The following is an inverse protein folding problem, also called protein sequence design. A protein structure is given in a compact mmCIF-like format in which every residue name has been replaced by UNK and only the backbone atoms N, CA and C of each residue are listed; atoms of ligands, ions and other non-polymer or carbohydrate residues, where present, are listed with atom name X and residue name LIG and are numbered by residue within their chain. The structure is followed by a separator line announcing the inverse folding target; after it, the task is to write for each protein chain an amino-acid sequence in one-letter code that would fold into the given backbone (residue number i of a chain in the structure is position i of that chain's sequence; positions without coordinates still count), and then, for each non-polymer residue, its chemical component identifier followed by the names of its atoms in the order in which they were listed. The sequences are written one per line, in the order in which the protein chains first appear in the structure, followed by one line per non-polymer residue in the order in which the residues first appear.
data_IF_516098666214
#
_entry.id   IF_516098666214
#
_cell.length_a   1.000
_cell.length_b   1.000
_cell.length_c   1.000
_cell.angle_alpha   90.00
_cell.angle_beta   90.00
_cell.angle_gamma   90.00
#
_symmetry.space_group_name_H-M   'P 1'
#
loop_
_entity.id
_entity.type
_entity.pdbx_description
1 polymer ?
#
# COMPACT_ATOMS: atom_id res chain seq x y z
N UNK A 1 -10.46 20.27 -40.15
CA UNK A 1 -10.86 20.69 -38.74
C UNK A 1 -10.56 19.44 -37.93
N UNK A 2 -9.70 19.60 -37.01
CA UNK A 2 -10.29 20.19 -35.53
C UNK A 2 -11.64 18.81 -34.85
N UNK A 3 -11.41 17.76 -33.99
CA UNK A 3 -10.65 18.13 -32.77
C UNK A 3 -11.19 16.34 -32.51
N UNK A 4 -10.35 15.46 -31.56
CA UNK A 4 -8.96 15.36 -30.99
C UNK A 4 -8.56 13.89 -30.72
N UNK A 5 -7.19 13.94 -30.17
CA UNK A 5 -6.54 12.77 -29.36
C UNK A 5 -7.22 11.81 -28.28
N UNK A 6 -7.69 10.82 -28.23
CA UNK A 6 -7.26 9.91 -27.06
C UNK A 6 -6.28 9.89 -26.16
N UNK A 7 -6.40 10.32 -25.08
CA UNK A 7 -5.37 10.50 -24.31
C UNK A 7 -4.75 9.57 -23.95
N UNK A 8 -3.29 8.89 -24.16
CA UNK A 8 -2.81 8.06 -23.38
C UNK A 8 -2.35 8.91 -22.02
N UNK A 9 -2.79 8.13 -21.33
CA UNK A 9 -2.19 8.12 -19.70
C UNK A 9 -0.69 7.60 -19.17
N UNK A 10 -0.20 8.48 -19.63
CA UNK A 10 1.55 7.91 -19.18
C UNK A 10 1.23 8.33 -18.10
N UNK A 11 1.56 7.26 -17.26
CA UNK A 11 1.64 7.70 -15.64
C UNK A 11 3.29 7.75 -15.58
N UNK A 12 3.36 9.32 -15.79
CA UNK A 12 5.39 9.82 -15.48
C UNK A 12 5.51 9.46 -13.92
N UNK A 13 6.36 8.34 -13.62
CA UNK A 13 6.86 7.96 -12.41
C UNK A 13 7.79 8.62 -13.08
N UNK A 14 8.38 9.70 -12.14
CA UNK A 14 10.05 10.31 -12.01
C UNK A 14 10.94 9.72 -11.60
N UNK A 15 11.32 8.94 -12.35
CA UNK A 15 12.73 8.88 -12.47
C UNK A 15 13.81 9.75 -12.26
N UNK A 16 14.08 10.51 -11.13
CA UNK A 16 14.86 11.30 -10.91
C UNK A 16 16.34 10.83 -10.91
N UNK A 17 16.67 11.18 -12.44
CA UNK A 17 17.72 11.52 -12.83
C UNK A 17 18.60 12.58 -12.07
N UNK A 18 18.63 12.95 -11.19
CA UNK A 18 19.90 13.49 -10.60
C UNK A 18 21.28 13.24 -10.36
N UNK A 19 22.36 13.91 -11.77
CA UNK A 19 23.31 13.63 -11.00
C UNK A 19 24.08 14.36 -9.79
N UNK A 20 24.16 13.53 -9.35
CA UNK A 20 25.02 14.78 -7.58
C UNK A 20 25.25 12.74 -6.99
N UNK A 21 26.82 13.02 -6.60
CA UNK A 21 27.21 12.05 -5.78
C UNK A 21 26.91 12.21 -4.18
N UNK A 22 25.87 12.20 -4.22
CA UNK A 22 24.38 12.52 -3.22
C UNK A 22 24.53 11.04 -2.33
N UNK A 23 24.84 10.17 -1.19
CA UNK A 23 24.15 8.97 -1.23
C UNK A 23 22.94 9.12 -1.05
N UNK A 24 21.81 9.19 -1.66
CA UNK A 24 20.65 8.61 -1.68
C UNK A 24 19.94 7.72 -1.05
N UNK A 25 19.40 8.02 0.38
CA UNK A 25 18.86 6.98 1.29
C UNK A 25 18.37 5.79 0.54
N UNK A 26 18.47 4.43 1.16
CA UNK A 26 18.25 3.35 0.64
C UNK A 26 16.62 3.51 0.90
N UNK A 27 15.81 3.24 -0.24
CA UNK A 27 14.25 3.05 0.05
C UNK A 27 13.82 1.94 0.74
N UNK A 28 12.46 1.94 1.68
CA UNK A 28 11.94 0.62 2.42
C UNK A 28 10.50 1.26 2.22
N UNK A 29 9.92 0.66 1.06
CA UNK A 29 8.37 0.39 1.06
C UNK A 29 7.70 -1.05 1.68
N UNK A 30 6.48 -0.01 2.11
CA UNK A 30 5.54 -0.48 2.99
C UNK A 30 4.61 -0.84 1.99
N UNK A 31 3.81 -2.15 1.56
CA UNK A 31 2.66 -2.62 1.44
C UNK A 31 1.08 -2.70 2.47
N UNK A 32 0.87 -1.81 2.49
CA UNK A 32 -0.46 -2.65 3.15
C UNK A 32 -1.74 -3.02 2.65
N UNK A 33 -1.93 -4.40 2.62
CA UNK A 33 -2.78 -4.95 2.17
C UNK A 33 -4.07 -5.32 2.67
N UNK A 34 -5.31 -4.56 2.12
CA UNK A 34 -6.86 -5.03 2.77
C UNK A 34 -7.40 -6.20 2.20
N UNK A 35 -7.63 -7.10 3.40
CA UNK A 35 -8.16 -8.20 3.12
C UNK A 35 -8.59 -8.94 3.73
N UNK A 36 -10.12 -7.44 4.60
CA UNK A 36 -11.53 -7.44 4.86
C UNK A 36 -12.31 -8.56 3.53
N UNK A 37 -13.91 -8.76 4.56
CA UNK A 37 -14.65 -9.35 3.57
C UNK A 37 -15.02 -8.11 2.27
N UNK A 38 -15.38 -7.00 2.80
CA UNK A 38 -15.61 -6.45 1.85
C UNK A 38 -14.94 -6.04 0.55
N UNK A 39 -13.62 -6.59 0.44
CA UNK A 39 -12.55 -6.77 -0.32
C UNK A 39 -12.65 -7.88 -1.36
N UNK A 40 -13.98 -8.77 -0.86
CA UNK A 40 -14.36 -10.03 -1.93
C UNK A 40 -15.59 -9.14 -3.02
N UNK A 41 -16.16 -8.10 -2.51
CA UNK A 41 -17.12 -7.19 -3.45
C UNK A 41 -16.16 -6.67 -5.07
N UNK A 42 -17.09 -7.03 -6.11
CA UNK A 42 -16.64 -6.78 -7.65
C UNK A 42 -15.57 -7.27 -7.84
N UNK A 43 -14.77 -8.64 -7.32
CA UNK A 43 -13.53 -8.85 -7.53
C UNK A 43 -12.27 -8.20 -7.51
N UNK A 44 -13.04 -7.01 -6.54
CA UNK A 44 -11.55 -6.32 -6.02
C UNK A 44 -10.36 -6.84 -5.60
N UNK A 45 -10.45 -7.49 -4.56
CA UNK A 45 -8.96 -8.57 -4.24
C UNK A 45 -8.32 -9.46 -5.33
N UNK A 46 -9.25 -10.15 -6.05
CA UNK A 46 -8.71 -10.92 -6.89
C UNK A 46 -8.01 -9.56 -7.97
N UNK A 47 -8.16 -8.45 -8.59
CA UNK A 47 -8.07 -7.44 -9.39
C UNK A 47 -6.81 -6.78 -8.61
N UNK A 48 -6.70 -6.66 -7.52
CA UNK A 48 -5.78 -6.38 -6.44
C UNK A 48 -4.24 -7.19 -6.80
N UNK A 49 -4.48 -8.36 -6.52
CA UNK A 49 -3.69 -9.19 -6.40
C UNK A 49 -3.03 -9.45 -7.89
N UNK A 50 -3.46 -9.48 -9.24
CA UNK A 50 -3.26 -9.27 -10.44
C UNK A 50 -2.63 -7.83 -10.68
N UNK A 51 -2.77 -6.78 -10.24
CA UNK A 51 -2.24 -5.82 -10.49
C UNK A 51 -1.21 -5.78 -9.98
N UNK A 52 -0.69 -5.97 -8.50
CA UNK A 52 0.55 -5.79 -7.54
C UNK A 52 1.29 -6.83 -8.46
N UNK A 53 0.91 -8.04 -9.07
CA UNK A 53 2.03 -9.20 -9.17
C UNK A 53 2.59 -9.03 -10.54
N UNK A 54 1.88 -8.61 -11.69
CA UNK A 54 1.81 -8.26 -12.81
C UNK A 54 2.89 -6.93 -13.08
N UNK A 55 1.82 -5.90 -12.69
CA UNK A 55 2.16 -4.30 -12.86
C UNK A 55 2.99 -3.99 -11.93
N UNK A 56 3.18 -4.11 -10.54
CA UNK A 56 3.46 -3.07 -9.56
C UNK A 56 4.82 -3.64 -9.30
N UNK A 57 4.70 -4.91 -8.67
CA UNK A 57 5.77 -5.39 -7.83
C UNK A 57 7.17 -5.64 -9.51
N UNK A 58 6.94 -5.87 -10.15
CA UNK A 58 8.18 -6.12 -11.47
C UNK A 58 8.28 -4.35 -12.13
N UNK A 59 7.81 -3.52 -11.96
CA UNK A 59 7.97 -2.17 -12.41
C UNK A 59 8.59 -1.26 -11.34
N UNK A 60 8.17 -1.53 -10.31
CA UNK A 60 8.24 -0.22 -9.40
C UNK A 60 9.44 -0.98 -8.23
N UNK A 61 9.95 -2.10 -7.87
CA UNK A 61 10.67 -3.23 -6.90
C UNK A 61 11.45 -3.38 -7.31
N UNK A 62 12.91 -2.78 -6.91
CA UNK A 62 14.09 -3.52 -7.80
C UNK A 62 15.21 -3.87 -6.53
N UNK A 63 16.42 -4.89 -7.54
CA UNK A 63 17.64 -5.12 -6.45
C UNK A 63 17.61 -3.77 -5.36
N UNK A 64 18.02 -4.34 -4.34
CA UNK A 64 18.61 -2.72 -3.29
C UNK A 64 17.23 -2.48 -2.49
N UNK A 65 15.68 -2.27 -3.08
CA UNK A 65 14.85 -2.06 -2.60
C UNK A 65 14.75 -2.66 -1.29
N UNK A 66 13.97 -2.17 0.00
CA UNK A 66 13.49 -3.09 1.57
C UNK A 66 12.50 -3.09 0.88
N UNK A 67 11.74 -3.72 1.23
CA UNK A 67 9.94 -3.98 1.09
C UNK A 67 9.68 -4.97 2.31
N UNK A 68 8.39 -4.66 3.19
CA UNK A 68 7.61 -4.92 4.23
C UNK A 68 6.42 -5.18 3.17
N UNK A 69 5.41 -6.06 3.85
CA UNK A 69 4.10 -6.40 3.67
C UNK A 69 3.72 -6.77 4.82
N UNK A 70 2.47 -5.92 5.02
CA UNK A 70 1.25 -6.76 5.32
C UNK A 70 -0.25 -6.92 5.07
N UNK A 71 -0.59 -7.48 5.59
CA UNK A 71 -2.22 -7.90 5.73
C UNK A 71 -2.80 -7.08 6.49
N UNK A 72 -4.22 -6.33 6.31
CA UNK A 72 -4.62 -6.08 7.34
C UNK A 72 -6.65 -6.29 7.08
N UNK A 73 -7.44 -6.00 8.49
CA UNK A 73 -8.58 -6.26 8.48
C UNK A 73 -8.57 -5.64 10.10
N UNK A 74 -9.60 -6.23 10.78
CA UNK A 74 -9.59 -6.63 11.85
C UNK A 74 -8.52 -6.64 13.06
N UNK A 75 -7.12 -7.04 11.79
CA UNK A 75 -5.73 -7.10 12.70
C UNK A 75 -4.91 -6.82 11.46
N UNK A 76 -3.78 -6.19 11.79
CA UNK A 76 -2.57 -5.81 10.88
C UNK A 76 -1.50 -7.29 11.17
N UNK A 77 -1.36 -8.09 9.92
CA UNK A 77 -0.05 -9.40 10.40
C UNK A 77 1.04 -8.34 8.93
N UNK A 78 2.42 -8.40 9.55
CA UNK A 78 3.43 -8.68 8.72
C UNK A 78 3.32 -10.30 8.06
N UNK A 79 3.68 -10.43 6.64
CA UNK A 79 4.11 -11.70 6.04
C UNK A 79 5.60 -11.50 5.63
N UNK A 80 6.00 -10.23 5.08
CA UNK A 80 7.01 -10.46 4.28
C UNK A 80 7.83 -8.94 5.16
N UNK A 81 8.67 -8.98 5.19
CA UNK A 81 10.00 -8.11 5.32
C UNK A 81 11.18 -8.66 5.13
N UNK A 82 11.96 -7.77 3.91
CA UNK A 82 13.42 -8.48 3.74
C UNK A 82 14.00 -7.28 2.32
N UNK A 83 15.04 -7.15 2.39
CA UNK A 83 15.92 -6.36 1.12
C UNK A 83 16.03 -6.88 0.27
N UNK A 84 15.37 -6.72 -1.23
CA UNK A 84 15.31 -7.60 -2.66
C UNK A 84 16.84 -7.39 -3.47
N UNK A 85 16.96 -8.61 -2.94
CA UNK A 85 18.28 -9.16 -3.63
C UNK A 85 18.26 -9.77 -5.20
N UNK A 86 17.42 -10.53 -5.10
CA UNK A 86 17.32 -11.93 -6.21
C UNK A 86 16.09 -11.75 -6.80
N UNK A 87 15.60 -11.91 -8.22
CA UNK A 87 14.56 -12.43 -8.02
C UNK A 87 13.75 -13.63 -7.89
N UNK A 88 14.22 -14.60 -7.09
CA UNK A 88 13.69 -15.63 -5.84
C UNK A 88 12.99 -14.71 -5.05
N UNK A 89 13.46 -13.00 -4.60
CA UNK A 89 12.53 -12.72 -3.89
C UNK A 89 11.26 -12.14 -3.86
N UNK A 90 11.30 -11.54 -4.83
CA UNK A 90 10.54 -10.86 -5.50
C UNK A 90 9.26 -12.48 -6.04
N UNK A 91 9.38 -13.35 -6.64
CA UNK A 91 8.59 -14.75 -6.77
C UNK A 91 8.13 -15.36 -5.45
N UNK A 92 8.39 -14.64 -4.18
CA UNK A 92 8.37 -15.36 -2.63
C UNK A 92 7.38 -14.26 -2.56
N UNK A 93 7.15 -12.58 -2.26
CA UNK A 93 6.55 -11.96 -2.42
C UNK A 93 5.45 -12.06 -3.26
N UNK A 94 5.29 -12.13 -4.50
CA UNK A 94 4.33 -12.58 -5.42
C UNK A 94 3.46 -14.02 -4.85
N UNK A 95 4.39 -14.51 -4.48
CA UNK A 95 3.55 -16.14 -3.96
C UNK A 95 2.94 -16.14 -3.04
N UNK A 96 2.93 -15.48 -2.11
CA UNK A 96 2.48 -14.83 -0.60
C UNK A 96 1.45 -14.09 -1.23
N UNK A 97 1.44 -12.58 -2.22
CA UNK A 97 0.57 -12.05 -2.66
C UNK A 97 -0.90 -13.29 -3.23
N UNK A 98 0.00 -14.10 -4.14
CA UNK A 98 -1.51 -14.77 -4.48
C UNK A 98 -2.14 -16.19 -3.98
N UNK A 99 -1.68 -16.17 -3.04
CA UNK A 99 -2.48 -17.57 -2.08
C UNK A 99 -3.23 -16.76 -1.05
N UNK A 100 -3.09 -15.41 -0.55
CA UNK A 100 -4.09 -15.11 0.30
C UNK A 100 -5.60 -14.63 -0.08
N UNK A 101 -6.95 -14.61 0.65
CA UNK A 101 -7.89 -14.50 0.03
C UNK A 101 -8.45 -13.12 0.93
N UNK A 102 -9.42 -12.42 0.34
CA UNK A 102 -10.65 -11.60 1.07
C UNK A 102 -11.41 -12.36 2.20
N UNK A 103 -10.71 -12.60 3.60
CA UNK A 103 -11.49 -13.47 4.89
C UNK A 103 -11.00 -12.79 5.87
N UNK A 104 -10.78 -11.69 6.23
CA UNK A 104 -10.86 -11.02 7.30
C UNK A 104 -12.13 -10.52 7.83
N UNK A 105 -12.38 -10.64 9.04
CA UNK A 105 -13.64 -10.18 9.86
C UNK A 105 -13.42 -8.51 10.06
N UNK A 106 -14.54 -7.90 9.96
CA UNK A 106 -13.71 -6.25 10.05
C UNK A 106 -12.81 -5.76 9.44
N UNK A 107 -12.79 -4.12 9.56
CA UNK A 107 -11.63 -3.44 8.70
C UNK A 107 -11.74 -2.78 9.91
N UNK A 108 -10.08 -2.61 10.01
CA UNK A 108 -9.29 -1.79 10.80
C UNK A 108 -8.09 -0.65 10.48
N UNK A 109 -8.41 -0.54 9.89
CA UNK A 109 -7.15 1.02 9.37
C UNK A 109 -6.49 1.75 10.40
N UNK A 110 -7.31 2.25 11.31
CA UNK A 110 -7.10 2.66 12.64
C UNK A 110 -5.73 1.98 13.09
N UNK A 111 -5.94 0.48 13.81
CA UNK A 111 -4.80 -0.24 13.81
C UNK A 111 -4.01 -0.77 12.94
N UNK A 112 -4.04 -0.69 11.51
CA UNK A 112 -2.99 -0.39 10.03
C UNK A 112 -2.15 0.38 10.52
N UNK A 113 -2.54 2.01 11.14
CA UNK A 113 -1.67 3.02 11.11
C UNK A 113 -1.33 2.66 11.86
N UNK A 114 -1.46 2.33 13.45
CA UNK A 114 -0.60 2.14 14.43
C UNK A 114 0.44 1.13 14.29
N UNK A 115 0.12 -0.19 13.23
CA UNK A 115 1.32 -1.11 12.98
C UNK A 115 2.27 -0.37 12.24
N UNK A 116 1.74 0.61 10.69
CA UNK A 116 2.40 1.15 10.29
C UNK A 116 3.38 2.03 10.86
N UNK A 117 3.40 2.76 12.00
CA UNK A 117 3.92 3.74 12.78
C UNK A 117 4.76 3.28 13.58
N UNK A 118 5.01 2.52 14.17
CA UNK A 118 5.51 0.83 14.65
C UNK A 118 6.48 0.59 14.12
N UNK A 119 6.17 0.08 12.62
CA UNK A 119 7.22 -0.14 11.40
C UNK A 119 8.07 0.43 11.23
N UNK A 120 7.66 1.87 11.26
CA UNK A 120 8.25 3.45 10.04
C UNK A 120 9.62 3.38 11.53
N UNK A 121 8.94 3.76 12.86
CA UNK A 121 9.88 3.73 13.77
C UNK A 121 11.02 3.33 13.92
N UNK A 122 11.01 2.12 13.02
CA UNK A 122 12.12 1.20 13.39
C UNK A 122 12.90 0.35 11.94
N UNK A 123 12.58 1.04 11.32
CA UNK A 123 12.98 0.86 9.78
C UNK A 123 14.43 1.99 9.36
N UNK A 124 15.28 1.75 8.51
CA UNK A 124 16.62 2.23 8.03
C UNK A 124 15.86 2.90 6.92
N UNK A 125 16.32 4.34 6.27
CA UNK A 125 15.97 4.86 4.93
C UNK A 125 14.79 5.17 5.11
N UNK A 126 14.30 5.83 3.73
CA UNK A 126 13.47 6.39 3.74
C UNK A 126 11.90 5.65 3.56
N UNK A 127 11.11 5.92 4.41
CA UNK A 127 9.94 5.10 4.32
C UNK A 127 8.70 5.76 3.31
N UNK A 128 8.40 4.66 2.18
CA UNK A 128 6.72 5.09 1.75
C UNK A 128 6.21 3.82 2.29
N UNK A 129 4.76 4.03 2.54
CA UNK A 129 4.12 3.42 2.19
C UNK A 129 3.00 3.48 1.69
N UNK A 130 2.44 2.13 1.15
CA UNK A 130 1.21 2.26 -0.08
C UNK A 130 0.29 1.18 0.54
N UNK A 131 -1.40 2.13 0.69
CA UNK A 131 -2.07 1.31 1.57
C UNK A 131 -3.15 0.93 0.44
N UNK A 132 -3.93 0.03 0.17
CA UNK A 132 -4.89 -0.60 -0.86
C UNK A 132 -6.05 -1.53 -0.11
N UNK A 133 -7.18 -0.44 -0.18
CA UNK A 133 -8.50 -0.61 0.52
C UNK A 133 -9.64 -0.20 -0.47
N UNK A 134 -11.12 -0.42 -0.10
CA UNK A 134 -11.96 0.62 -0.65
C UNK A 134 -12.00 1.67 0.60
N UNK A 135 -11.19 2.03 1.99
CA UNK A 135 -11.24 2.89 2.86
C UNK A 135 -12.33 2.60 3.14
N UNK A 136 -12.91 1.57 3.87
CA UNK A 136 -13.96 1.41 4.23
C UNK A 136 -14.02 1.27 5.80
N UNK A 137 -14.00 2.24 7.38
CA UNK A 137 -13.38 1.24 8.11
C UNK A 137 -14.58 1.04 8.85
N UNK A 138 -14.70 -0.41 9.26
CA UNK A 138 -15.37 -1.46 10.22
C UNK A 138 -14.94 -1.56 11.45
N UNK A 139 -14.36 -1.15 12.63
CA UNK A 139 -13.83 -1.57 13.57
C UNK A 139 -14.65 -2.78 14.69
N UNK A 140 -14.50 -3.88 15.17
CA UNK A 140 -14.62 -4.65 15.94
C UNK A 140 -14.78 -3.62 17.57
N UNK A 141 -15.71 -3.77 17.94
CA UNK A 141 -16.22 -3.34 19.80
C UNK A 141 -14.46 -3.20 20.22
N UNK A 142 -13.65 -4.31 20.67
CA UNK A 142 -12.51 -4.22 21.73
C UNK A 142 -11.75 -3.13 20.81
N UNK A 143 -11.34 -2.79 19.76
CA UNK A 143 -10.61 -1.75 18.79
C UNK A 143 -10.64 -0.49 19.36
N UNK A 144 -9.20 0.03 19.67
CA UNK A 144 -9.75 1.73 20.14
C UNK A 144 -9.93 2.78 18.90
N UNK A 145 -10.57 1.86 17.21
CA UNK A 145 -10.72 2.53 16.12
C UNK A 145 -12.25 2.12 16.39
N UNK A 146 -13.29 1.35 16.88
CA UNK A 146 -14.06 0.69 16.93
C UNK A 146 -15.15 1.46 16.31
N UNK A 147 -16.14 1.15 15.33
CA UNK A 147 -16.74 1.53 14.80
C UNK A 147 -17.16 1.21 13.45
N UNK A 148 -17.83 1.82 12.69
CA UNK A 148 -18.16 1.62 10.87
C UNK A 148 -17.73 3.32 10.31
N UNK A 149 -17.09 4.09 9.98
CA UNK A 149 -16.79 5.15 9.39
C UNK A 149 -16.14 5.12 7.98
N UNK A 150 -17.47 5.47 6.76
CA UNK A 150 -17.27 5.99 5.55
C UNK A 150 -16.17 6.98 5.07
N UNK A 151 -15.93 7.87 5.66
CA UNK A 151 -15.34 8.89 5.79
C UNK A 151 -13.75 9.04 6.47
N UNK A 152 -13.21 7.93 6.49
CA UNK A 152 -11.84 7.53 7.18
C UNK A 152 -11.06 8.31 6.02
N UNK A 153 -11.23 8.30 5.16
CA UNK A 153 -10.60 8.82 3.89
C UNK A 153 -9.73 10.29 4.13
N UNK A 154 -11.20 11.45 4.19
CA UNK A 154 -11.47 12.47 4.75
C UNK A 154 -10.68 12.87 5.77
N UNK A 155 -10.57 12.05 6.86
CA UNK A 155 -10.39 12.39 8.38
C UNK A 155 -8.45 11.98 8.52
N UNK A 156 -8.29 11.12 7.98
CA UNK A 156 -7.04 10.74 8.21
C UNK A 156 -6.27 11.01 7.71
N UNK A 157 -6.17 11.26 5.80
CA UNK A 157 -5.54 10.83 5.06
C UNK A 157 -4.84 12.09 4.48
N UNK A 158 -4.82 13.51 4.89
CA UNK A 158 -5.01 14.76 4.68
C UNK A 158 -4.03 15.42 4.40
N UNK A 159 -3.02 14.95 4.36
CA UNK A 159 -1.40 14.87 3.37
C UNK A 159 -1.16 13.92 2.16
N UNK A 160 -1.51 12.81 2.03
CA UNK A 160 -1.63 12.06 1.28
C UNK A 160 -2.34 11.74 -0.42
N UNK A 161 -2.15 11.20 -1.06
CA UNK A 161 -2.30 10.89 -2.21
C UNK A 161 -3.48 10.01 -2.71
N UNK A 162 -4.39 9.95 -2.67
CA UNK A 162 -5.33 8.87 -3.12
C UNK A 162 -5.60 8.78 -4.67
N UNK A 163 -4.95 7.62 -5.16
CA UNK A 163 -5.53 7.34 -6.27
C UNK A 163 -6.64 6.46 -6.60
N UNK A 164 -7.64 6.20 -7.42
CA UNK A 164 -8.68 5.46 -7.82
C UNK A 164 -8.18 4.07 -8.71
N UNK A 165 -7.91 2.79 -7.73
CA UNK A 165 -7.51 2.09 -9.03
C UNK A 165 -8.79 1.42 -9.63
N UNK A 166 -9.98 1.39 -9.11
CA UNK A 166 -11.12 0.90 -9.67
C UNK A 166 -12.38 1.99 -8.75
N UNK A 167 -13.40 1.97 -9.02
CA UNK A 167 -14.27 2.30 -8.66
C UNK A 167 -15.04 2.10 -7.00
N UNK A 168 -14.84 2.55 -6.10
CA UNK A 168 -14.45 2.05 -4.71
C UNK A 168 -13.61 1.84 -4.19
N UNK A 169 -12.39 2.19 -4.97
CA UNK A 169 -11.25 1.25 -4.95
C UNK A 169 -9.39 1.86 -4.69
N UNK A 170 -8.77 2.16 -3.69
CA UNK A 170 -8.02 2.88 -4.35
C UNK A 170 -6.56 2.30 -3.28
N UNK A 171 -5.70 3.08 -4.22
CA UNK A 171 -4.18 3.14 -3.73
C UNK A 171 -3.96 4.55 -3.05
N UNK A 172 -3.64 4.38 -1.67
CA UNK A 172 -3.10 5.42 -1.00
C UNK A 172 -1.79 5.91 -1.15
N UNK A 173 -1.04 6.87 -1.28
CA UNK A 173 -0.04 6.85 -0.99
C UNK A 173 0.46 7.73 0.13
N UNK A 174 1.39 7.51 1.27
CA UNK A 174 1.69 8.16 2.46
C UNK A 174 3.44 8.25 1.95
N UNK A 175 3.76 9.74 2.20
CA UNK A 175 5.36 9.83 2.04
C UNK A 175 5.61 10.02 3.68
N UNK A 176 6.11 9.45 4.03
CA UNK A 176 6.65 9.47 5.34
C UNK A 176 7.67 9.82 5.60
N UNK A 177 8.10 11.07 5.08
CA UNK A 177 9.09 12.01 5.52
C UNK A 177 9.69 11.57 6.97
N UNK A 178 8.55 11.74 7.74
CA UNK A 178 8.71 11.67 9.65
C UNK A 178 8.05 10.60 9.99
N UNK A 179 8.12 9.67 10.88
CA UNK A 179 7.26 9.18 11.50
C UNK A 179 5.86 9.64 12.38
N UNK A 180 6.36 10.86 12.74
CA UNK A 180 5.73 12.39 13.88
C UNK A 180 4.27 12.68 12.57
N UNK A 181 4.13 12.63 11.70
CA UNK A 181 3.19 12.60 10.90
C UNK A 181 1.72 12.23 10.48
N UNK A 182 2.22 10.62 10.87
CA UNK A 182 1.07 9.85 10.31
C UNK A 182 0.44 10.23 12.19
N UNK A 183 -0.70 10.50 11.97
CA UNK A 183 -1.92 11.20 13.64
C UNK A 183 -2.48 9.49 13.82
#
# INVERSE_FOLDING_TARGET
MKKQSIIAVIFLIFLFSVHGNEKKEPLHVFLMIDKSLSMEEDYSFSFLQDWLNKNFLPNNVKKGDSLTVFFFYGETKRVFNKTINTEADLIEIQSIISKEKPNGPFTDIGLAMDSLKEAVQNTKGLPIALIFSDLIQEAAYPSKYAGTYYDFAERYLNEDRVFPLKENYYQVTLQLERPETIE
#
